data_IF_175319115785
#
_entry.id   IF_175319115785
#
_cell.length_a   1.000
_cell.length_b   1.000
_cell.length_c   1.000
_cell.angle_alpha   90.00
_cell.angle_beta   90.00
_cell.angle_gamma   90.00
#
_symmetry.space_group_name_H-M   'P 1'
#
loop_
_entity.id
_entity.type
_entity.pdbx_description
1 polymer ?
#
# COMPACT_ATOMS: atom_id res chain seq x y z
N UNK A 1 28.44 -8.69 17.37
CA UNK A 1 26.83 -9.09 17.86
C UNK A 1 25.85 -8.33 16.76
N UNK A 2 25.43 -8.86 15.59
CA UNK A 2 23.83 -8.18 14.70
C UNK A 2 22.87 -7.74 15.58
N UNK A 3 22.64 -6.69 15.55
CA UNK A 3 21.61 -6.41 15.99
C UNK A 3 20.46 -5.65 15.32
N UNK A 4 19.58 -6.29 14.25
CA UNK A 4 18.24 -5.81 13.78
C UNK A 4 17.65 -5.49 15.00
N UNK A 5 17.20 -4.44 14.81
CA UNK A 5 16.38 -3.25 16.15
C UNK A 5 14.97 -4.01 15.01
N UNK A 6 14.21 -4.92 15.39
CA UNK A 6 13.02 -5.85 15.49
C UNK A 6 11.85 -4.81 16.48
N UNK A 7 11.03 -4.24 15.39
CA UNK A 7 9.46 -3.79 15.66
C UNK A 7 9.03 -5.64 15.41
N UNK A 8 8.94 -6.22 17.04
CA UNK A 8 8.05 -7.08 17.13
C UNK A 8 6.54 -6.93 16.48
N UNK A 9 6.21 -5.38 16.84
CA UNK A 9 4.32 -5.09 16.51
C UNK A 9 4.70 -4.45 14.78
N UNK A 10 4.09 -4.03 14.58
CA UNK A 10 4.20 -3.46 13.01
C UNK A 10 4.05 -1.91 13.43
N UNK A 11 4.39 -0.57 12.63
CA UNK A 11 4.18 0.31 12.57
C UNK A 11 2.17 0.84 12.90
N UNK A 12 2.42 1.90 13.15
CA UNK A 12 0.71 1.66 13.52
C UNK A 12 0.15 2.24 11.94
N UNK A 13 -0.67 1.78 11.46
CA UNK A 13 -1.79 2.45 10.43
C UNK A 13 -2.64 2.77 10.66
N UNK A 14 -2.47 4.08 9.95
CA UNK A 14 -3.39 5.10 10.40
C UNK A 14 -4.62 5.67 9.00
N UNK A 15 -5.93 5.17 9.78
CA UNK A 15 -6.83 5.20 9.36
C UNK A 15 -7.79 6.43 8.91
N UNK A 16 -6.68 7.29 8.26
CA UNK A 16 -7.21 9.22 7.51
C UNK A 16 -5.96 9.20 6.88
N UNK A 17 -6.14 10.30 5.67
CA UNK A 17 -5.47 10.54 5.35
C UNK A 17 -4.57 12.23 5.08
N UNK A 18 -4.00 12.86 4.89
CA UNK A 18 -3.31 14.00 5.06
C UNK A 18 -4.19 15.25 5.16
N UNK A 19 -5.45 14.82 4.14
CA UNK A 19 -6.31 16.27 4.27
C UNK A 19 -7.63 16.16 5.60
N UNK A 20 -8.01 14.44 5.15
CA UNK A 20 -8.73 14.17 6.87
C UNK A 20 -7.73 15.61 8.08
N UNK A 21 -7.15 15.04 7.95
CA UNK A 21 -6.20 15.49 9.57
C UNK A 21 -5.93 17.13 9.94
N UNK A 22 -6.41 17.49 8.86
CA UNK A 22 -6.41 19.27 9.17
C UNK A 22 -8.01 19.59 9.21
N UNK A 23 -9.22 18.71 9.18
CA UNK A 23 -10.74 18.93 9.09
C UNK A 23 -10.89 18.54 10.14
N UNK A 24 -11.99 19.56 10.87
CA UNK A 24 -12.15 19.53 11.75
C UNK A 24 -13.61 18.09 11.56
N UNK A 25 -13.40 17.01 12.45
CA UNK A 25 -14.54 15.96 12.45
C UNK A 25 -15.36 15.60 13.54
N UNK A 26 -16.61 15.78 13.44
CA UNK A 26 -16.92 15.27 15.18
C UNK A 26 -17.43 13.59 14.82
N UNK A 27 -17.54 13.30 16.38
CA UNK A 27 -17.54 11.74 16.61
C UNK A 27 -16.69 10.53 16.14
N UNK A 28 -15.79 10.86 15.46
CA UNK A 28 -14.98 9.45 14.63
C UNK A 28 -15.23 8.57 14.61
N UNK A 29 -15.66 7.28 14.16
CA UNK A 29 -15.37 5.45 14.89
C UNK A 29 -14.55 5.02 13.26
N UNK A 30 -13.94 4.28 13.65
CA UNK A 30 -13.15 3.56 12.96
C UNK A 30 -13.84 1.96 12.90
N UNK A 31 -13.77 1.56 11.73
CA UNK A 31 -13.69 0.09 11.62
C UNK A 31 -12.69 -0.08 10.85
N UNK A 32 -11.81 -1.64 11.46
CA UNK A 32 -11.09 -2.32 10.47
C UNK A 32 -11.11 -3.59 10.29
N UNK A 33 -11.24 -4.44 9.18
CA UNK A 33 -10.91 -5.61 8.33
C UNK A 33 -9.69 -5.82 8.06
N UNK A 34 -9.77 -7.32 8.43
CA UNK A 34 -8.22 -7.58 7.93
C UNK A 34 -8.63 -8.34 6.97
N UNK A 35 -7.52 -9.36 6.50
CA UNK A 35 -7.11 -9.68 5.10
C UNK A 35 -7.96 -10.71 4.67
N UNK A 36 -8.54 -11.57 6.15
CA UNK A 36 -9.79 -13.04 5.87
C UNK A 36 -11.01 -11.84 5.66
N UNK A 37 -11.24 -10.92 5.72
CA UNK A 37 -12.32 -9.86 5.93
C UNK A 37 -13.33 -9.81 7.02
N UNK A 38 -12.49 -10.77 8.28
CA UNK A 38 -13.02 -10.06 10.05
C UNK A 38 -12.79 -8.70 10.48
N UNK A 39 -13.53 -8.20 11.03
CA UNK A 39 -13.60 -7.09 12.08
C UNK A 39 -12.61 -7.59 12.69
N UNK A 40 -11.35 -6.53 13.17
CA UNK A 40 -10.60 -6.94 13.64
C UNK A 40 -10.79 -6.21 15.55
N UNK A 41 -11.62 -5.54 15.76
CA UNK A 41 -11.85 -5.27 16.77
C UNK A 41 -11.91 -6.25 17.95
N UNK A 42 -11.11 -6.14 19.08
CA UNK A 42 -11.02 -7.23 20.41
C UNK A 42 -10.39 -8.73 19.51
N UNK A 43 -9.95 -8.50 18.57
CA UNK A 43 -8.83 -9.48 18.57
C UNK A 43 -7.24 -9.41 19.21
N UNK A 44 -7.05 -10.44 19.78
CA UNK A 44 -5.81 -10.32 20.24
C UNK A 44 -4.58 -10.02 20.32
N UNK A 45 -4.39 -10.23 18.08
CA UNK A 45 -3.34 -9.91 17.86
C UNK A 45 -2.75 -8.57 17.52
N UNK A 46 -4.38 -7.45 17.44
CA UNK A 46 -3.56 -6.63 17.22
C UNK A 46 -4.58 -5.39 18.24
N UNK A 47 -4.03 -4.13 18.32
CA UNK A 47 -4.08 -2.86 18.84
C UNK A 47 -4.86 -1.66 18.48
N UNK A 48 -6.31 -1.80 18.45
CA UNK A 48 -6.77 -0.15 17.77
C UNK A 48 -6.65 0.76 18.71
N UNK A 49 -6.32 2.04 18.79
CA UNK A 49 -5.90 2.71 19.38
C UNK A 49 -7.40 3.91 19.28
N UNK A 50 -7.62 4.59 20.49
CA UNK A 50 -8.82 5.53 20.54
C UNK A 50 -8.55 6.47 19.03
N UNK A 51 -8.00 6.92 19.06
CA UNK A 51 -7.44 7.56 17.30
C UNK A 51 -7.81 6.79 16.25
N UNK A 52 -8.34 5.69 16.02
CA UNK A 52 -8.33 4.71 15.00
C UNK A 52 -7.28 3.97 13.96
N UNK A 53 -5.79 3.76 15.12
CA UNK A 53 -4.66 3.72 14.49
C UNK A 53 -4.67 2.18 15.20
N UNK A 54 -4.22 1.43 13.75
CA UNK A 54 -4.30 -0.32 14.28
C UNK A 54 -2.84 -0.70 14.30
N UNK A 55 -2.10 -1.41 14.95
CA UNK A 55 -0.67 -1.83 15.23
C UNK A 55 -1.10 -3.27 15.53
N UNK A 56 -0.51 -4.04 14.72
CA UNK A 56 -0.43 -5.92 14.17
C UNK A 56 0.35 -5.94 15.57
N UNK A 57 0.20 -6.76 16.80
CA UNK A 57 1.05 -7.38 17.71
C UNK A 57 1.75 -8.52 16.62
N UNK A 58 3.22 -9.06 17.57
CA UNK A 58 3.99 -9.64 17.09
C UNK A 58 3.93 -10.21 15.60
N UNK A 59 3.69 -9.26 14.78
CA UNK A 59 3.53 -9.50 13.23
C UNK A 59 4.56 -10.81 12.88
N UNK A 60 3.50 -11.57 11.93
CA UNK A 60 4.10 -12.56 11.06
C UNK A 60 3.61 -12.79 9.74
N UNK A 61 4.47 -13.89 9.05
CA UNK A 61 4.01 -13.59 7.77
C UNK A 61 2.53 -14.18 7.51
N UNK A 62 1.59 -14.72 8.27
CA UNK A 62 0.50 -15.12 8.29
C UNK A 62 -0.63 -14.28 8.55
N UNK A 63 -0.28 -13.29 8.49
CA UNK A 63 -0.91 -11.45 8.92
C UNK A 63 -0.78 -10.94 7.64
N UNK A 64 -0.13 -11.42 6.54
CA UNK A 64 0.02 -10.02 5.55
C UNK A 64 -1.60 -10.30 4.57
N UNK A 65 -1.40 -9.82 3.99
CA UNK A 65 -2.54 -9.16 3.05
C UNK A 65 -3.09 -7.78 2.95
N UNK A 66 -4.71 -7.51 2.81
CA UNK A 66 -5.26 -6.42 2.37
C UNK A 66 -6.07 -6.34 3.43
N UNK A 67 -5.44 -4.81 4.96
CA UNK A 67 -6.23 -4.65 5.42
C UNK A 67 -6.77 -3.10 4.76
N UNK A 68 -8.65 -3.17 5.07
CA UNK A 68 -9.25 -1.87 5.06
C UNK A 68 -9.41 -1.70 6.47
N UNK A 69 -9.94 0.00 5.99
CA UNK A 69 -10.37 1.06 7.47
C UNK A 69 -11.66 1.44 6.62
N UNK A 70 -12.32 1.67 7.49
CA UNK A 70 -13.58 2.90 7.27
C UNK A 70 -13.61 3.54 8.14
N UNK A 71 -13.73 4.87 7.87
CA UNK A 71 -13.34 6.23 8.96
C UNK A 71 -15.80 6.60 9.12
N UNK A 72 -16.03 6.45 9.79
CA UNK A 72 -16.85 7.20 9.92
C UNK A 72 -17.16 8.53 10.67
N UNK A 73 -17.63 9.69 10.26
CA UNK A 73 -17.91 11.01 10.60
C UNK A 73 -18.89 11.83 10.59
N UNK A 74 -18.72 12.99 11.61
CA UNK A 74 -20.04 13.91 10.85
C UNK A 74 -18.89 14.97 10.58
N UNK A 75 -20.15 15.84 9.97
CA UNK A 75 -19.95 17.38 9.95
C UNK A 75 -20.97 18.33 9.74
N UNK A 76 -21.18 19.55 10.57
CA UNK A 76 -21.69 20.35 10.21
C UNK A 76 -21.88 21.18 8.86
N UNK A 77 -23.35 20.83 7.96
CA UNK A 77 -23.52 21.65 7.25
C UNK A 77 -23.32 22.99 6.86
N UNK A 78 -23.20 24.01 6.09
CA UNK A 78 -22.58 25.34 5.96
C UNK A 78 -23.82 25.87 5.76
N UNK A 79 -25.38 25.84 6.09
CA UNK A 79 -26.48 26.42 5.53
C UNK A 79 -27.25 25.58 6.84
N UNK A 80 -27.00 24.90 8.00
CA UNK A 80 -28.45 24.77 9.12
C UNK A 80 -27.21 23.83 10.12
N UNK A 81 -27.79 23.84 11.00
CA UNK A 81 -27.10 23.27 12.33
C UNK A 81 -27.65 21.45 12.22
N UNK A 82 -27.31 21.38 11.36
CA UNK A 82 -27.82 19.71 10.98
C UNK A 82 -26.36 18.92 10.95
N UNK A 83 -26.40 18.01 11.43
CA UNK A 83 -25.28 16.70 10.73
C UNK A 83 -25.14 16.07 9.95
N UNK A 84 -24.56 16.21 9.08
CA UNK A 84 -24.34 15.22 8.04
C UNK A 84 -23.61 13.99 8.37
N UNK A 85 -23.98 13.10 8.50
CA UNK A 85 -22.75 11.41 8.49
C UNK A 85 -22.02 11.54 7.19
N UNK A 86 -21.16 10.97 7.30
CA UNK A 86 -20.18 10.77 6.11
C UNK A 86 -19.29 9.48 6.45
N UNK A 87 -18.59 8.85 5.71
CA UNK A 87 -18.00 7.87 5.32
C UNK A 87 -16.68 7.49 4.62
N UNK A 88 -15.53 7.34 4.89
CA UNK A 88 -14.15 7.36 3.80
C UNK A 88 -13.60 6.18 4.14
N UNK A 89 -13.40 5.12 3.11
CA UNK A 89 -12.67 3.96 2.90
C UNK A 89 -11.11 4.21 2.69
N UNK A 90 -10.12 3.18 3.44
CA UNK A 90 -9.03 3.21 3.66
C UNK A 90 -8.40 1.82 3.31
N UNK A 91 -7.13 1.38 2.57
CA UNK A 91 -6.96 0.32 2.02
C UNK A 91 -5.22 0.30 2.05
N UNK A 92 -5.00 -0.63 3.31
CA UNK A 92 -3.26 -0.90 2.97
C UNK A 92 -3.28 -2.44 2.82
N UNK A 93 -1.57 -2.34 2.36
CA UNK A 93 -1.09 -3.96 2.12
C UNK A 93 -0.03 -4.11 2.69
N UNK A 94 -0.62 -4.99 3.36
CA UNK A 94 0.86 -5.54 4.91
C UNK A 94 1.20 -6.74 4.30
N UNK A 95 2.78 -6.15 4.24
CA UNK A 95 3.78 -8.01 3.23
C UNK A 95 4.92 -8.08 4.57
N UNK A 96 4.24 -9.01 4.87
CA UNK A 96 4.99 -9.88 5.98
C UNK A 96 5.77 -10.98 5.67
N UNK A 97 5.62 -11.03 4.23
CA UNK A 97 6.63 -12.06 3.64
C UNK A 97 8.06 -11.27 3.21
N UNK A 98 8.14 -10.08 2.75
CA UNK A 98 9.33 -9.50 2.95
C UNK A 98 10.17 -9.23 3.71
N UNK A 99 9.26 -9.03 5.27
CA UNK A 99 10.23 -8.93 6.21
C UNK A 99 10.90 -10.44 6.55
N UNK A 100 10.01 -11.17 6.33
CA UNK A 100 10.83 -12.77 6.92
C UNK A 100 11.97 -12.97 6.33
N UNK A 101 12.28 -12.89 4.21
CA UNK A 101 13.01 -12.55 3.46
C UNK A 101 13.98 -11.71 3.86
N UNK A 102 14.07 -10.14 3.70
CA UNK A 102 15.06 -9.30 4.63
C UNK A 102 15.63 -9.97 5.85
N UNK A 103 14.58 -10.40 7.01
CA UNK A 103 15.31 -11.01 8.08
C UNK A 103 16.17 -12.27 8.38
N UNK A 104 15.66 -13.31 7.20
CA UNK A 104 16.37 -14.25 6.55
C UNK A 104 17.83 -14.55 6.12
N UNK A 105 17.77 -13.12 5.20
CA UNK A 105 19.06 -12.74 4.61
C UNK A 105 20.30 -12.15 5.50
N UNK A 106 19.62 -11.14 6.71
CA UNK A 106 20.48 -10.60 7.76
C UNK A 106 21.01 -12.07 8.83
N UNK A 107 20.49 -13.01 8.73
CA UNK A 107 20.45 -14.03 9.90
C UNK A 107 21.87 -14.90 8.59
N UNK A 108 21.89 -15.37 7.41
CA UNK A 108 22.52 -15.94 6.78
C UNK A 108 24.03 -15.28 6.67
N UNK A 109 23.59 -13.74 6.20
CA UNK A 109 25.39 -12.74 6.70
C UNK A 109 25.84 -13.21 8.00
N UNK A 110 25.06 -12.59 8.83
CA UNK A 110 25.58 -13.39 10.26
C UNK A 110 26.24 -14.20 9.69
N UNK A 111 26.02 -15.62 9.82
CA UNK A 111 26.57 -17.01 9.96
C UNK A 111 27.88 -17.20 8.98
N UNK A 112 27.78 -16.53 7.97
CA UNK A 112 28.91 -16.41 6.64
C UNK A 112 29.91 -15.46 7.47
N UNK A 113 29.97 -14.30 8.08
CA UNK A 113 31.02 -13.28 8.82
C UNK A 113 30.82 -14.13 10.29
N UNK A 114 30.59 -14.89 10.65
CA UNK A 114 31.32 -15.87 11.80
C UNK A 114 32.38 -16.74 11.33
N UNK A 115 32.36 -17.33 10.15
CA UNK A 115 32.97 -18.12 10.22
C UNK A 115 34.60 -17.46 9.70
N UNK A 116 34.43 -16.08 9.33
CA UNK A 116 35.24 -15.54 8.85
C UNK A 116 36.19 -14.63 9.92
N UNK A 117 35.25 -14.24 10.75
CA UNK A 117 35.22 -13.13 11.60
C UNK A 117 35.59 -14.06 13.25
N UNK A 118 36.22 -13.71 14.02
CA UNK A 118 36.44 -14.29 15.45
C UNK A 118 35.41 -13.05 16.57
N UNK A 119 35.49 -11.76 15.71
CA UNK A 119 34.35 -10.36 16.05
C UNK A 119 33.63 -10.05 14.92
N UNK A 120 31.81 -10.64 14.62
CA UNK A 120 31.40 -9.93 13.68
C UNK A 120 31.40 -8.25 13.58
N UNK A 121 32.05 -7.93 12.40
CA UNK A 121 31.46 -6.56 12.62
C UNK A 121 30.24 -5.56 12.78
N UNK A 122 29.55 -4.69 13.27
CA UNK A 122 28.30 -4.09 12.94
C UNK A 122 27.81 -4.14 11.55
N UNK A 123 26.59 -4.80 11.26
CA UNK A 123 25.78 -4.47 9.72
C UNK A 123 24.95 -3.62 10.29
N UNK A 124 25.33 -2.52 9.27
CA UNK A 124 24.24 -1.29 9.15
C UNK A 124 23.74 -1.17 7.76
N UNK A 125 22.20 -0.57 8.37
CA UNK A 125 21.62 -0.46 7.33
C UNK A 125 21.89 0.88 6.35
N UNK A 126 21.99 0.60 5.27
CA UNK A 126 22.32 2.25 4.20
C UNK A 126 20.73 2.69 3.48
N UNK A 127 20.44 3.97 3.64
CA UNK A 127 19.36 3.87 3.15
C UNK A 127 19.66 4.15 1.62
N UNK A 128 18.54 3.43 1.60
CA UNK A 128 18.48 3.37 0.08
C UNK A 128 19.41 2.82 -0.82
N UNK A 129 19.96 1.72 0.00
CA UNK A 129 20.49 0.48 -0.57
C UNK A 129 19.27 -0.73 -0.77
N UNK A 130 17.72 -0.39 -0.71
CA UNK A 130 17.08 -1.44 -0.92
C UNK A 130 16.20 -0.55 -2.04
N UNK A 131 16.18 -0.79 -3.07
CA UNK A 131 15.27 -0.37 -3.82
C UNK A 131 13.59 -1.43 -4.11
N UNK A 132 12.67 -0.94 -4.27
CA UNK A 132 11.83 -1.44 -4.35
C UNK A 132 10.79 -1.13 -5.34
N UNK A 133 10.82 -1.72 -5.99
CA UNK A 133 10.49 -1.11 -8.04
C UNK A 133 9.15 -1.94 -7.70
N UNK A 134 8.31 -1.15 -7.78
CA UNK A 134 6.85 -1.69 -8.12
C UNK A 134 7.23 -1.98 -9.67
N UNK A 135 6.59 -3.30 -10.09
CA UNK A 135 5.86 -3.74 -11.10
C UNK A 135 5.14 -3.40 -11.46
N UNK A 136 4.62 -2.38 -11.89
CA UNK A 136 3.27 -1.58 -12.84
C UNK A 136 3.29 -3.23 -13.67
N UNK A 137 1.83 -3.26 -13.79
CA UNK A 137 1.14 -3.93 -14.58
C UNK A 137 -0.20 -3.35 -15.11
N UNK A 138 -0.19 -3.05 -16.36
CA UNK A 138 -1.86 -2.40 -16.66
C UNK A 138 -2.33 -3.88 -17.16
N UNK A 139 -3.53 -3.61 -17.14
CA UNK A 139 -4.38 -4.94 -18.35
C UNK A 139 -4.22 -4.40 -19.24
N UNK A 140 -4.29 -5.35 -20.44
CA UNK A 140 -4.25 -5.24 -21.96
C UNK A 140 -5.31 -4.65 -22.31
N UNK A 141 -4.95 -3.32 -22.73
CA UNK A 141 -5.91 -2.39 -23.25
C UNK A 141 -6.05 -0.99 -22.18
N UNK A 142 -4.89 -0.84 -21.53
CA UNK A 142 -4.87 0.07 -20.39
C UNK A 142 -3.10 0.20 -20.70
N UNK A 143 -3.07 1.18 -19.91
CA UNK A 143 -1.94 2.05 -20.18
C UNK A 143 -1.73 3.80 -19.22
N UNK A 144 -0.39 3.85 -18.67
CA UNK A 144 -0.39 5.07 -18.07
C UNK A 144 0.01 6.24 -19.03
N UNK A 145 -0.68 7.34 -18.70
CA UNK A 145 0.01 8.29 -19.88
C UNK A 145 -0.30 9.30 -18.66
N UNK A 146 0.97 10.02 -18.45
CA UNK A 146 1.54 11.23 -17.51
C UNK A 146 1.14 12.72 -18.88
N UNK A 147 0.77 12.41 -19.60
CA UNK A 147 0.53 13.56 -20.71
C UNK A 147 -1.14 13.83 -20.90
N UNK A 148 -1.66 12.75 -20.65
CA UNK A 148 -3.12 12.93 -21.04
C UNK A 148 -4.26 12.57 -19.68
N UNK A 149 -3.58 12.33 -18.62
CA UNK A 149 -4.13 12.11 -17.42
C UNK A 149 -3.19 12.40 -16.47
N UNK A 150 -2.66 13.92 -16.61
CA UNK A 150 -2.34 14.49 -15.19
C UNK A 150 -2.73 14.54 -13.92
N UNK A 151 -4.32 14.33 -13.97
CA UNK A 151 -5.17 14.19 -12.30
C UNK A 151 -4.36 12.48 -11.82
N UNK A 152 -4.06 11.89 -12.53
CA UNK A 152 -2.66 10.49 -12.21
C UNK A 152 -2.33 9.60 -12.98
N UNK A 153 -0.88 10.51 -12.59
CA UNK A 153 0.42 10.04 -13.65
C UNK A 153 0.45 8.58 -13.40
N UNK A 154 0.27 8.31 -12.28
CA UNK A 154 0.29 6.42 -12.11
C UNK A 154 -0.50 5.58 -12.39
N UNK A 155 -2.12 6.26 -12.69
CA UNK A 155 -2.84 4.67 -13.17
C UNK A 155 -2.79 4.47 -14.70
N UNK A 156 -3.70 2.94 -14.70
CA UNK A 156 -3.65 2.51 -15.72
C UNK A 156 -4.81 2.55 -16.14
N UNK A 157 -4.86 3.95 -17.35
CA UNK A 157 -6.29 4.30 -18.22
C UNK A 157 -6.46 3.34 -18.96
N UNK A 158 -7.80 3.51 -19.84
CA UNK A 158 -8.08 3.14 -21.10
C UNK A 158 -7.02 3.64 -22.39
N UNK A 159 -6.78 2.75 -23.26
CA UNK A 159 -5.86 3.48 -24.35
C UNK A 159 -6.89 4.14 -25.51
N UNK A 160 -6.62 5.24 -25.84
CA UNK A 160 -7.62 6.23 -26.47
C UNK A 160 -7.70 5.50 -27.97
N UNK A 161 -8.25 5.87 -28.79
CA UNK A 161 -8.52 5.43 -30.63
C UNK A 161 -7.47 5.88 -31.21
N UNK A 162 -6.90 4.76 -31.78
CA UNK A 162 -5.38 4.83 -32.66
C UNK A 162 -3.83 4.30 -31.87
N UNK A 163 -4.43 3.76 -30.28
CA UNK A 163 -3.65 3.55 -29.62
C UNK A 163 -3.82 2.06 -29.13
N UNK A 164 -2.73 0.98 -28.45
CA UNK A 164 -3.02 -0.20 -27.86
C UNK A 164 -1.86 -0.71 -26.83
N UNK A 165 -2.44 -1.21 -26.08
CA UNK A 165 -1.68 -1.80 -24.89
C UNK A 165 -1.94 -3.39 -24.88
N UNK A 166 -0.53 -4.27 -25.31
CA UNK A 166 -0.34 -5.49 -25.20
C UNK A 166 0.17 -6.34 -23.62
N UNK A 167 0.23 -7.29 -23.45
CA UNK A 167 -0.01 -8.58 -22.06
C UNK A 167 1.31 -7.76 -21.03
N UNK A 168 2.13 -7.23 -21.98
CA UNK A 168 3.55 -7.03 -20.75
C UNK A 168 3.74 -5.51 -21.07
N UNK A 169 2.73 -4.70 -21.36
CA UNK A 169 2.76 -3.09 -22.22
C UNK A 169 2.31 -2.58 -20.82
N UNK A 170 2.98 -1.53 -20.28
CA UNK A 170 2.33 -0.21 -18.95
C UNK A 170 1.68 1.17 -19.78
N UNK A 171 2.07 1.27 -21.59
CA UNK A 171 2.22 2.35 -21.87
C UNK A 171 1.06 2.21 -22.61
N UNK A 172 0.25 3.28 -23.57
CA UNK A 172 -0.36 3.16 -24.39
C UNK A 172 0.50 3.49 -26.07
N UNK A 173 0.95 2.39 -27.01
CA UNK A 173 1.20 2.67 -28.32
C UNK A 173 0.31 2.74 -29.45
N UNK A 174 1.57 3.74 -30.22
CA UNK A 174 0.61 4.53 -31.25
C UNK A 174 0.98 3.39 -32.53
N UNK A 175 -0.48 2.96 -32.96
CA UNK A 175 -0.61 2.15 -34.48
C UNK A 175 -0.27 2.77 -35.59
N UNK A 176 0.53 2.37 -36.29
CA UNK A 176 1.27 3.07 -37.35
C UNK A 176 0.51 2.75 -38.51
N UNK A 177 0.23 1.44 -38.75
CA UNK A 177 -0.74 0.99 -39.84
C UNK A 177 -1.64 0.72 -40.26
N UNK A 178 -2.72 1.02 -38.65
CA UNK A 178 -4.40 0.22 -38.72
C UNK A 178 -4.40 1.03 -38.04
N UNK A 179 -5.64 2.01 -38.20
CA UNK A 179 -6.80 3.22 -37.82
C UNK A 179 -7.61 2.21 -36.54
N UNK A 180 -7.42 2.41 -35.72
CA UNK A 180 -8.38 1.81 -34.56
C UNK A 180 -9.36 3.04 -34.24
N UNK A 181 -10.72 2.79 -34.29
CA UNK A 181 -11.65 3.95 -33.63
C UNK A 181 -12.09 3.36 -32.38
N UNK A 182 -12.12 2.43 -31.49
CA UNK A 182 -12.52 1.69 -30.70
C UNK A 182 -11.04 1.84 -29.16
N UNK A 183 -12.10 2.32 -28.08
CA UNK A 183 -10.95 2.65 -27.14
C UNK A 183 -10.46 1.22 -26.34
N UNK A 184 -9.48 0.64 -25.63
CA UNK A 184 -8.58 0.19 -25.30
C UNK A 184 -7.82 -1.37 -25.93
N UNK A 185 -7.96 -0.77 -27.59
CA UNK A 185 -7.18 -2.14 -28.15
C UNK A 185 -5.95 -2.82 -27.57
N UNK A 186 -5.78 -3.94 -27.86
CA UNK A 186 -5.08 -4.93 -26.97
C UNK A 186 -3.71 -5.08 -28.11
N UNK A 187 -4.20 -5.04 -29.62
CA UNK A 187 -2.88 -5.23 -30.57
C UNK A 187 -3.44 -4.16 -31.29
N UNK A 188 -2.29 -3.60 -32.69
CA UNK A 188 -2.18 -3.37 -34.07
C UNK A 188 -1.90 -4.79 -34.62
#
# INVERSE_FOLDING_TARGET
NVYVKMLTDSPFLVCMDIDMAYEETIDPKFLWIGPDGNVLEGHSNVNITETGKLMLKSFDKSMSGSYSCTLFYKRIKDDVSQEKELYKGYKFAVLGQAKKFIVEFFRMQTRVLQEEFVNVPEINYVEHSLDIIHVDSCRPGFGKNEVTHHDCPGCCVVCDPGTYSSFNNIHCEVCKDIKITDHGATEC
#
